data_IF_943675901812
#
_entry.id   IF_943675901812
#
_cell.length_a   1.000
_cell.length_b   1.000
_cell.length_c   1.000
_cell.angle_alpha   90.00
_cell.angle_beta   90.00
_cell.angle_gamma   90.00
#
_symmetry.space_group_name_H-M   'P 1'
#
loop_
_entity.id
_entity.type
_entity.pdbx_description
1 polymer ?
#
# COMPACT_ATOMS: atom_id res chain seq x y z
N UNK A 1 10.14 14.62 0.68
CA UNK A 1 10.14 15.75 1.46
C UNK A 1 9.19 16.35 2.27
N UNK A 2 7.90 16.17 1.97
CA UNK A 2 6.74 16.19 3.01
C UNK A 2 7.26 15.72 4.08
N UNK A 3 7.46 14.48 5.01
CA UNK A 3 7.86 14.68 6.11
C UNK A 3 8.90 15.44 7.08
N UNK A 4 9.91 16.32 5.68
CA UNK A 4 11.19 17.00 6.63
C UNK A 4 10.36 18.41 6.93
N UNK A 5 9.16 18.57 6.06
CA UNK A 5 8.22 20.25 6.35
C UNK A 5 7.19 20.21 7.05
N UNK A 6 6.70 18.63 7.50
CA UNK A 6 5.81 18.49 9.00
C UNK A 6 5.60 17.52 9.47
N UNK A 7 6.81 16.69 9.62
CA UNK A 7 7.52 16.13 10.78
C UNK A 7 8.59 16.62 11.83
N UNK A 8 8.24 16.06 13.08
CA UNK A 8 8.86 16.47 13.93
C UNK A 8 10.07 15.62 14.72
N UNK A 9 10.94 15.36 15.58
CA UNK A 9 12.09 14.49 15.57
C UNK A 9 11.50 13.26 16.28
N UNK A 10 10.94 11.87 15.64
CA UNK A 10 10.81 10.51 16.03
C UNK A 10 9.45 10.41 15.54
N UNK A 11 8.88 10.98 14.72
CA UNK A 11 7.57 10.99 14.04
C UNK A 11 8.21 9.90 12.92
N UNK A 12 6.74 9.55 12.49
CA UNK A 12 6.57 8.52 11.69
C UNK A 12 5.37 8.83 10.70
N UNK A 13 5.84 9.02 9.46
CA UNK A 13 4.82 9.21 8.54
C UNK A 13 4.65 8.29 7.50
N UNK A 14 3.72 7.66 7.29
CA UNK A 14 2.72 6.82 6.57
C UNK A 14 1.79 7.18 5.45
N UNK A 15 2.27 7.06 4.00
CA UNK A 15 1.47 7.43 3.16
C UNK A 15 0.12 6.67 3.03
N UNK A 16 -0.79 7.23 2.70
CA UNK A 16 -2.25 6.87 2.21
C UNK A 16 -1.85 6.38 0.83
N UNK A 17 -0.81 5.47 0.39
CA UNK A 17 -0.60 4.57 -1.03
C UNK A 17 -2.14 4.09 -1.00
N UNK A 18 -2.71 3.73 -2.64
CA UNK A 18 -4.05 2.91 -2.91
C UNK A 18 -3.02 1.53 -2.60
N UNK A 19 -4.02 0.78 -2.85
CA UNK A 19 -3.84 -0.50 -3.16
C UNK A 19 -4.71 -1.10 -4.38
N UNK A 20 -3.80 -1.94 -4.92
CA UNK A 20 -5.02 -3.10 -5.81
C UNK A 20 -4.73 -4.74 -5.93
N UNK A 21 -5.83 -5.40 -6.14
CA UNK A 21 -5.42 -7.12 -5.83
C UNK A 21 -4.31 -7.43 -7.11
N UNK A 22 -3.88 -8.49 -6.77
CA UNK A 22 -2.30 -9.24 -7.71
C UNK A 22 -3.42 -9.65 -9.11
N UNK A 23 -4.92 -9.88 -9.34
CA UNK A 23 -5.74 -10.16 -10.13
C UNK A 23 -5.45 -9.32 -11.26
N UNK A 24 -6.21 -7.70 -10.35
CA UNK A 24 -6.60 -6.96 -11.19
C UNK A 24 -5.08 -6.20 -11.86
N UNK A 25 -4.06 -6.28 -11.26
CA UNK A 25 -2.68 -6.08 -11.65
C UNK A 25 -2.14 -6.51 -12.54
N UNK A 26 -2.27 -8.21 -12.59
CA UNK A 26 -1.94 -9.07 -13.45
C UNK A 26 -3.10 -8.49 -15.31
N UNK A 27 -4.59 -8.28 -14.59
CA UNK A 27 -5.33 -7.77 -15.65
C UNK A 27 -5.09 -6.61 -16.73
N UNK A 28 -4.23 -5.66 -15.78
CA UNK A 28 -3.69 -4.24 -16.31
C UNK A 28 -2.90 -4.64 -17.27
N UNK A 29 -1.81 -5.26 -16.77
CA UNK A 29 -0.50 -5.70 -16.88
C UNK A 29 -0.88 -6.54 -18.67
N UNK A 30 -1.74 -7.57 -18.88
CA UNK A 30 -1.84 -8.18 -19.78
C UNK A 30 -2.58 -7.31 -20.80
N UNK A 31 -3.78 -6.39 -20.39
CA UNK A 31 -4.08 -5.26 -21.20
C UNK A 31 -3.38 -4.37 -21.81
N UNK A 32 -2.52 -4.06 -21.31
CA UNK A 32 -1.24 -2.85 -21.63
C UNK A 32 -0.36 -3.53 -22.12
N UNK A 33 0.14 -4.64 -22.26
CA UNK A 33 0.88 -5.53 -23.77
C UNK A 33 0.46 -6.34 -24.36
N UNK A 34 -0.84 -6.41 -24.37
CA UNK A 34 -1.73 -6.74 -25.63
C UNK A 34 -1.59 -8.14 -25.26
N UNK A 35 -1.27 -9.45 -24.13
CA UNK A 35 -0.87 -10.27 -23.92
C UNK A 35 -2.09 -11.20 -24.34
N UNK A 36 -1.95 -12.58 -24.57
CA UNK A 36 -3.17 -13.05 -24.72
C UNK A 36 -2.41 -14.58 -23.78
N UNK A 37 -1.69 -14.80 -22.83
CA UNK A 37 -1.55 -16.00 -22.38
C UNK A 37 -2.77 -15.73 -20.86
N UNK A 38 -3.04 -16.68 -20.71
CA UNK A 38 -3.63 -17.48 -19.61
C UNK A 38 -3.30 -16.76 -18.45
N UNK A 39 -4.43 -15.83 -16.98
CA UNK A 39 -3.89 -15.96 -15.66
C UNK A 39 -4.58 -17.25 -14.99
N UNK A 40 -3.30 -17.90 -14.28
CA UNK A 40 -3.29 -19.19 -14.06
C UNK A 40 -3.46 -18.58 -12.50
N UNK A 41 -4.49 -18.87 -11.53
CA UNK A 41 -5.05 -18.94 -10.28
C UNK A 41 -4.44 -19.91 -9.37
N UNK A 42 -3.19 -19.70 -8.81
CA UNK A 42 -2.36 -20.64 -8.25
C UNK A 42 -3.26 -21.07 -6.27
N UNK A 43 -4.05 -20.08 -5.93
CA UNK A 43 -4.20 -19.77 -4.78
C UNK A 43 -3.58 -19.30 -3.63
N UNK A 44 -3.43 -19.47 -1.99
CA UNK A 44 -2.59 -18.31 -0.95
C UNK A 44 -1.45 -19.62 -0.96
N UNK A 45 -0.49 -19.48 -0.47
CA UNK A 45 0.92 -20.38 -0.03
C UNK A 45 0.50 -20.21 1.46
N UNK A 46 1.03 -21.54 1.88
CA UNK A 46 0.75 -21.51 3.56
C UNK A 46 2.26 -20.18 4.15
N UNK A 47 1.87 -19.42 5.11
CA UNK A 47 2.01 -18.19 5.30
C UNK A 47 2.09 -16.97 4.99
N UNK A 48 1.87 -16.99 3.75
CA UNK A 48 1.44 -15.75 2.64
C UNK A 48 -0.14 -14.62 3.34
N UNK A 49 0.65 -13.61 3.86
CA UNK A 49 0.02 -12.34 3.89
C UNK A 49 -1.38 -12.22 3.06
N UNK A 50 -2.01 -12.06 3.53
CA UNK A 50 -3.62 -11.74 2.01
C UNK A 50 -3.53 -10.36 2.21
N UNK A 51 -3.27 -8.99 3.04
CA UNK A 51 -3.03 -7.77 3.13
C UNK A 51 -1.43 -7.57 3.92
N UNK A 52 -1.15 -5.84 3.58
CA UNK A 52 -0.18 -5.29 4.42
C UNK A 52 -0.39 -4.29 5.62
N UNK A 53 0.01 -4.61 6.50
CA UNK A 53 -0.26 -3.57 7.56
C UNK A 53 0.07 -2.18 7.15
N UNK A 54 -0.77 -1.36 6.74
CA UNK A 54 0.31 -0.05 6.93
C UNK A 54 0.45 0.82 8.38
N UNK A 55 -0.91 0.44 9.61
CA UNK A 55 -0.41 1.32 10.94
C UNK A 55 -1.10 0.07 11.27
N UNK A 56 -0.77 0.03 12.40
CA UNK A 56 -1.28 -1.03 13.05
C UNK A 56 -2.23 -0.34 14.15
N UNK A 57 -3.10 -1.02 15.36
CA UNK A 57 -4.11 -0.48 15.87
C UNK A 57 -3.93 0.83 17.09
N UNK A 58 -2.92 0.02 17.27
CA UNK A 58 -2.26 1.22 18.28
C UNK A 58 -1.75 2.32 17.59
N UNK A 59 -0.90 2.57 16.66
CA UNK A 59 -0.61 3.43 15.53
C UNK A 59 -1.46 4.46 15.29
N UNK A 60 -2.68 3.79 14.49
CA UNK A 60 -3.53 4.01 13.98
C UNK A 60 -4.91 5.34 15.09
N UNK A 61 -4.56 4.96 16.02
CA UNK A 61 -5.03 5.66 17.52
C UNK A 61 -4.60 6.63 17.77
N UNK A 62 -3.16 7.02 17.81
CA UNK A 62 -2.73 8.12 17.41
C UNK A 62 -2.12 8.74 16.45
N UNK A 63 -2.67 8.40 15.54
CA UNK A 63 -2.51 8.96 14.18
C UNK A 63 -3.08 9.89 14.08
N UNK A 64 -2.41 11.18 13.32
CA UNK A 64 -2.80 11.95 12.75
C UNK A 64 -2.81 12.28 11.17
N UNK A 65 -4.31 12.50 11.25
CA UNK A 65 -4.78 12.63 9.39
C UNK A 65 -4.71 13.72 8.89
N UNK A 66 -3.22 14.41 7.93
CA UNK A 66 -2.86 14.80 7.21
C UNK A 66 -2.93 14.40 5.53
N UNK A 67 -4.09 14.37 5.52
CA UNK A 67 -4.86 14.10 3.85
C UNK A 67 -3.90 13.46 3.05
N UNK A 68 -3.18 13.45 2.90
CA UNK A 68 -2.39 12.02 1.57
C UNK A 68 -1.28 11.58 2.84
N UNK A 69 -1.27 11.92 4.01
CA UNK A 69 -0.59 11.12 4.81
C UNK A 69 -1.22 10.87 6.57
N UNK A 70 -0.54 9.64 7.25
CA UNK A 70 -0.81 9.63 8.54
C UNK A 70 0.85 10.10 9.30
N UNK A 71 0.70 11.15 9.93
CA UNK A 71 1.36 11.12 11.13
C UNK A 71 1.58 10.30 11.88
N UNK A 72 2.14 9.62 12.69
CA UNK A 72 2.68 8.88 14.06
C UNK A 72 3.36 9.31 14.83
N UNK A 73 3.37 10.45 15.96
CA UNK A 73 4.13 11.31 16.70
C UNK A 73 4.54 10.04 17.60
N UNK A 74 6.21 10.85 18.55
CA UNK A 74 7.02 9.54 18.75
C UNK A 74 6.11 9.60 19.49
N UNK A 75 6.29 8.55 20.38
CA UNK A 75 6.10 7.61 22.03
C UNK A 75 6.85 8.28 22.51
N UNK A 76 6.02 9.65 23.36
CA UNK A 76 6.69 10.07 24.57
C UNK A 76 6.54 9.21 26.17
N UNK A 77 5.55 8.30 26.17
CA UNK A 77 6.05 7.73 27.38
C UNK A 77 7.21 7.50 27.95
N UNK A 78 7.30 7.89 29.68
CA UNK A 78 8.24 7.67 29.94
C UNK A 78 8.47 5.81 30.32
N UNK A 79 9.42 5.69 30.45
CA UNK A 79 9.39 3.96 30.72
C UNK A 79 9.08 3.43 31.94
N UNK A 80 8.25 4.22 32.83
CA UNK A 80 7.27 3.55 33.65
C UNK A 80 6.45 2.89 33.36
N UNK A 81 6.45 1.77 32.76
CA UNK A 81 5.21 0.55 32.82
C UNK A 81 3.75 0.51 33.34
N UNK A 82 4.24 0.53 34.50
CA UNK A 82 3.32 0.45 35.25
C UNK A 82 1.86 1.32 35.65
N UNK A 83 1.94 2.21 35.13
CA UNK A 83 0.95 2.90 34.81
C UNK A 83 -0.19 2.55 33.44
N UNK A 84 0.33 1.74 32.68
CA UNK A 84 -0.20 1.38 31.59
C UNK A 84 -1.01 0.03 31.74
N UNK A 85 -0.64 -0.77 32.73
CA UNK A 85 -1.26 -1.90 32.96
C UNK A 85 -2.17 -1.61 33.53
N UNK A 86 -2.45 -0.94 33.96
CA UNK A 86 -4.13 -0.65 35.11
C UNK A 86 -5.43 -0.62 34.44
N UNK A 87 -5.20 0.42 33.62
CA UNK A 87 -6.49 0.65 32.65
C UNK A 87 -6.05 0.53 31.06
N UNK A 88 -6.49 -0.31 30.75
CA UNK A 88 -6.44 -0.73 29.68
C UNK A 88 -7.21 0.32 28.47
N UNK A 89 -6.57 0.60 27.24
CA UNK A 89 -7.15 1.57 26.55
C UNK A 89 -8.15 0.74 25.90
N UNK A 90 -9.31 1.65 26.03
CA UNK A 90 -10.59 0.97 25.81
C UNK A 90 -10.71 1.30 24.01
N UNK A 91 -10.34 2.45 23.61
CA UNK A 91 -9.85 2.95 22.28
C UNK A 91 -9.55 1.82 21.24
N UNK A 92 -8.88 1.09 21.61
CA UNK A 92 -8.38 -0.02 20.89
C UNK A 92 -9.04 -0.92 20.35
N UNK A 93 -10.04 -1.27 21.56
CA UNK A 93 -11.19 -2.24 20.60
C UNK A 93 -12.08 -2.19 19.83
N UNK A 94 -12.15 -0.60 18.88
CA UNK A 94 -13.19 -0.48 18.16
C UNK A 94 -12.51 0.02 16.68
N UNK A 95 -10.95 -0.07 17.00
CA UNK A 95 -10.49 0.72 15.75
C UNK A 95 -9.75 -0.69 15.10
N UNK A 96 -10.24 -0.62 13.47
CA UNK A 96 -9.43 -1.54 13.07
C UNK A 96 -8.04 -1.21 12.43
N UNK A 97 -7.04 -2.09 12.33
CA UNK A 97 -5.65 -1.29 11.84
C UNK A 97 -5.72 -0.75 10.45
N UNK A 98 -4.77 -0.07 9.71
CA UNK A 98 -4.90 0.45 8.26
C UNK A 98 -4.05 -0.58 7.34
N UNK A 99 -4.69 -0.83 6.50
CA UNK A 99 -3.91 -1.93 5.55
C UNK A 99 -4.32 -1.54 4.27
N UNK A 100 -3.58 -2.44 3.51
CA UNK A 100 -3.83 -2.53 1.91
C UNK A 100 -5.20 -3.46 1.81
N UNK A 101 -5.67 -3.82 2.42
CA UNK A 101 -7.95 -4.29 2.29
C UNK A 101 -8.17 -2.71 1.96
N UNK A 102 -8.21 -2.23 3.53
CA UNK A 102 -9.13 -1.06 3.14
C UNK A 102 -8.43 0.28 3.04
N UNK A 103 -7.57 0.76 2.41
CA UNK A 103 -7.27 1.79 1.91
C UNK A 103 -7.62 1.69 0.82
N UNK A 104 -7.96 3.23 -0.19
CA UNK A 104 -7.93 3.34 -1.43
C UNK A 104 -7.91 2.36 -2.28
N UNK A 105 -9.01 1.30 -2.71
CA UNK A 105 -8.59 0.45 -3.83
C UNK A 105 -8.52 0.84 -5.67
N UNK A 106 -7.68 0.65 -6.10
CA UNK A 106 -7.61 1.00 -7.98
C UNK A 106 -8.28 -0.01 -8.35
N UNK A 107 -8.93 0.73 -8.98
CA UNK A 107 -9.22 -0.22 -10.58
C UNK A 107 -8.23 -1.03 -12.04
N UNK A 108 -8.68 -1.32 -12.41
CA UNK A 108 -8.06 -1.98 -13.51
C UNK A 108 -7.57 -0.41 -14.48
N UNK A 109 -7.99 0.48 -14.96
CA UNK A 109 -7.86 1.48 -15.20
C UNK A 109 -7.03 2.32 -14.90
N UNK A 110 -7.33 2.93 -13.54
CA UNK A 110 -6.64 3.23 -12.31
C UNK A 110 -5.30 2.76 -12.39
N UNK A 111 -5.00 1.30 -12.26
CA UNK A 111 -3.34 0.85 -12.41
C UNK A 111 -2.92 0.83 -14.05
N UNK A 112 -3.69 0.83 -15.11
CA UNK A 112 -3.10 0.93 -15.94
C UNK A 112 -2.36 2.89 -15.96
N UNK A 113 -2.97 3.56 -15.69
CA UNK A 113 -2.53 4.92 -15.54
C UNK A 113 -1.52 4.86 -15.02
N UNK A 114 -1.27 4.52 -13.52
CA UNK A 114 -0.11 4.62 -12.69
C UNK A 114 0.75 3.55 -13.16
N UNK A 115 0.57 2.65 -14.16
CA UNK A 115 1.49 2.04 -14.66
C UNK A 115 2.36 2.59 -15.85
N UNK A 116 1.99 3.38 -16.56
CA UNK A 116 2.62 4.19 -17.65
C UNK A 116 3.25 5.33 -17.29
N UNK A 117 3.34 5.57 -16.16
CA UNK A 117 4.10 6.88 -15.59
C UNK A 117 5.33 6.37 -15.30
N UNK A 118 5.12 5.32 -14.88
CA UNK A 118 6.96 4.50 -14.64
C UNK A 118 7.42 4.70 -16.01
N UNK A 119 8.84 5.03 -16.18
CA UNK A 119 9.49 5.45 -17.25
C UNK A 119 10.03 3.76 -18.06
N UNK A 120 10.21 2.67 -16.62
CA UNK A 120 10.23 1.47 -16.92
C UNK A 120 9.32 0.32 -17.99
N UNK A 121 8.17 0.97 -16.99
CA UNK A 121 7.35 0.36 -17.92
C UNK A 121 6.66 0.95 -19.63
N UNK A 122 6.84 2.00 -19.38
CA UNK A 122 7.28 2.94 -21.17
C UNK A 122 8.14 2.50 -21.64
N UNK A 123 9.06 2.02 -21.54
CA UNK A 123 10.28 1.65 -22.04
C UNK A 123 9.85 -0.25 -22.63
N UNK A 124 9.73 -1.08 -21.85
CA UNK A 124 9.15 -1.87 -21.84
C UNK A 124 8.29 -2.28 -22.85
N UNK A 125 7.13 -1.38 -23.05
CA UNK A 125 6.36 -1.30 -23.91
C UNK A 125 6.35 -1.30 -25.12
N UNK A 126 7.76 -0.23 -25.62
CA UNK A 126 8.42 0.13 -26.82
C UNK A 126 8.96 -0.86 -27.10
N UNK A 127 9.62 -1.84 -26.60
CA UNK A 127 10.69 -2.70 -26.79
C UNK A 127 9.20 -4.39 -26.88
N UNK A 128 8.34 -3.96 -26.54
CA UNK A 128 7.33 -5.43 -26.62
C UNK A 128 6.51 -4.87 -28.42
N UNK A 129 6.11 -3.92 -28.37
CA UNK A 129 6.41 -3.89 -29.49
C UNK A 129 6.63 -3.71 -30.53
N UNK A 130 7.83 -3.84 -30.42
CA UNK A 130 9.44 -4.05 -31.79
C UNK A 130 9.00 -5.70 -31.86
N UNK A 131 9.30 -6.28 -30.90
CA UNK A 131 9.01 -7.64 -30.53
C UNK A 131 7.53 -8.60 -31.48
N UNK A 132 6.66 -8.19 -31.15
CA UNK A 132 5.48 -8.22 -32.07
C UNK A 132 5.58 -8.06 -33.49
N UNK A 133 6.29 -7.13 -33.70
CA UNK A 133 6.28 -6.72 -35.45
C UNK A 133 6.87 -7.65 -36.34
N UNK A 134 8.09 -8.24 -35.59
CA UNK A 134 9.44 -8.66 -36.47
C UNK A 134 8.24 -10.23 -36.10
N UNK A 135 7.32 -11.10 -35.51
CA UNK A 135 6.74 -12.37 -35.25
C UNK A 135 5.17 -12.35 -36.51
N UNK A 136 5.24 -11.31 -36.95
CA UNK A 136 4.30 -11.11 -38.03
C UNK A 136 4.98 -10.52 -38.88
#
# INVERSE_FOLDING_TARGET
>A
LFAFEHGEAGDIMVQKSPASTIGDLAQALKELFNAHNEIKIIGTRHGEKRYETLLTKEEYVVAQDLGGFYKVPADQRDLNYNKYFVEGDHSLTVVEEYNSDNTKRLNIEEIKETLLQLDYIQAELKEWSKKIHILN
#
